data_IF_059321790082
#
_entry.id   IF_059321790082
#
_cell.length_a   1.000
_cell.length_b   1.000
_cell.length_c   1.000
_cell.angle_alpha   90.00
_cell.angle_beta   90.00
_cell.angle_gamma   90.00
#
_symmetry.space_group_name_H-M   'P 1'
#
loop_
_entity.id
_entity.type
_entity.pdbx_description
1 polymer ?
#
# COMPACT_ATOMS: atom_id res chain seq x y z
N UNK A 1 -1.80 -47.28 -3.84
CA UNK A 1 -0.16 -47.77 -3.08
C UNK A 1 0.04 -46.51 -2.46
N UNK A 2 0.49 -46.47 -1.31
CA UNK A 2 0.69 -45.65 -0.37
C UNK A 2 1.98 -45.92 0.34
N UNK A 3 2.85 -45.47 0.12
CA UNK A 3 4.72 -45.61 1.00
C UNK A 3 4.68 -44.72 1.74
N UNK A 4 4.65 -44.29 3.54
CA UNK A 4 5.11 -43.51 4.15
C UNK A 4 6.29 -43.54 4.89
N UNK A 5 6.81 -42.37 5.52
CA UNK A 5 8.00 -42.22 6.81
C UNK A 5 9.72 -42.93 6.30
N UNK A 6 10.00 -41.94 6.58
CA UNK A 6 11.27 -42.25 8.07
C UNK A 6 12.21 -40.85 8.56
N UNK A 7 12.05 -40.45 9.87
CA UNK A 7 12.69 -39.93 10.74
C UNK A 7 13.78 -40.59 11.15
N UNK A 8 14.98 -39.91 10.94
CA UNK A 8 16.03 -40.75 11.73
C UNK A 8 17.14 -39.80 12.27
N UNK A 9 16.82 -39.20 13.79
CA UNK A 9 17.58 -38.23 14.61
C UNK A 9 18.81 -39.55 15.39
N UNK A 10 19.77 -38.98 15.06
CA UNK A 10 20.76 -39.28 16.77
C UNK A 10 22.36 -39.20 16.36
N UNK A 11 22.63 -38.26 16.64
CA UNK A 11 24.54 -38.47 17.96
C UNK A 11 25.48 -37.98 17.32
N UNK A 12 26.22 -36.90 17.54
CA UNK A 12 27.09 -36.41 18.71
C UNK A 12 28.85 -37.32 17.69
N UNK A 13 29.53 -36.40 18.89
CA UNK A 13 30.77 -36.62 19.63
C UNK A 13 31.87 -36.94 18.12
N UNK A 14 33.28 -36.45 18.00
CA UNK A 14 34.41 -35.48 19.19
C UNK A 14 35.30 -35.10 18.87
N UNK A 15 35.81 -33.90 19.41
CA UNK A 15 37.71 -33.31 19.05
C UNK A 15 37.65 -32.30 18.35
N UNK A 16 37.72 -31.00 18.76
CA UNK A 16 38.65 -30.19 19.32
C UNK A 16 39.54 -30.12 18.44
N UNK A 17 40.23 -28.80 17.73
CA UNK A 17 41.39 -28.20 17.61
C UNK A 17 40.88 -26.62 17.07
N UNK A 18 41.00 -25.97 17.93
CA UNK A 18 41.67 -24.57 18.00
C UNK A 18 42.65 -24.08 16.57
N UNK A 19 42.41 -22.90 15.32
CA UNK A 19 43.46 -22.31 14.72
C UNK A 19 43.36 -22.56 13.54
N UNK A 20 43.19 -21.56 12.73
CA UNK A 20 44.34 -21.22 11.84
C UNK A 20 43.14 -21.04 10.10
N UNK A 21 43.32 -19.91 9.92
CA UNK A 21 43.75 -19.47 8.62
C UNK A 21 41.81 -19.06 7.41
N UNK A 22 41.73 -18.51 6.95
CA UNK A 22 41.14 -17.87 6.03
C UNK A 22 41.59 -18.26 4.52
N UNK A 23 41.04 -19.14 4.03
CA UNK A 23 41.30 -19.39 2.22
C UNK A 23 39.91 -20.01 1.87
N UNK A 24 39.71 -19.68 0.53
CA UNK A 24 38.33 -20.47 -0.63
C UNK A 24 37.11 -19.70 -0.63
N UNK A 25 36.69 -18.63 -1.66
CA UNK A 25 36.03 -18.42 -2.77
C UNK A 25 36.23 -17.95 -4.02
N UNK A 26 38.08 -17.88 -3.95
CA UNK A 26 38.32 -17.69 -5.47
C UNK A 26 39.15 -18.13 -6.25
N UNK A 27 38.63 -18.75 -6.64
CA UNK A 27 39.91 -19.88 -7.50
C UNK A 27 39.41 -19.51 -8.92
N UNK A 28 39.91 -18.68 -9.60
CA UNK A 28 40.23 -18.46 -11.10
C UNK A 28 41.61 -17.67 -11.86
N UNK A 29 41.83 -18.87 -12.05
CA UNK A 29 43.23 -19.09 -12.66
C UNK A 29 43.66 -17.52 -13.83
N UNK A 30 44.75 -17.17 -13.22
CA UNK A 30 46.26 -16.85 -14.20
C UNK A 30 46.18 -15.86 -15.30
N UNK A 31 46.84 -15.20 -15.90
CA UNK A 31 47.93 -14.35 -15.37
C UNK A 31 48.45 -13.49 -16.42
N UNK A 32 49.18 -12.46 -16.49
CA UNK A 32 49.15 -10.72 -15.86
C UNK A 32 49.92 -9.81 -17.59
N UNK A 33 50.21 -8.66 -16.97
CA UNK A 33 50.55 -7.32 -15.98
C UNK A 33 50.04 -6.16 -16.30
N UNK A 34 49.29 -5.55 -16.12
CA UNK A 34 49.62 -3.99 -15.61
C UNK A 34 48.22 -3.16 -14.68
N UNK A 35 48.59 -2.88 -13.21
CA UNK A 35 48.03 -1.31 -12.57
C UNK A 35 47.06 -1.29 -12.22
N UNK A 36 46.42 -1.61 -11.06
CA UNK A 36 45.77 -1.39 -9.56
C UNK A 36 44.39 -0.39 -9.94
N UNK A 37 43.83 -1.65 -9.67
CA UNK A 37 42.24 -1.64 -8.56
C UNK A 37 42.20 0.05 -7.89
N UNK A 38 41.16 0.97 -9.08
CA UNK A 38 40.30 1.65 -8.13
C UNK A 38 38.58 1.45 -9.01
N UNK A 39 37.59 1.11 -7.60
CA UNK A 39 36.25 0.89 -8.02
C UNK A 39 35.55 2.13 -8.17
N UNK A 40 35.14 2.53 -9.04
CA UNK A 40 34.19 3.89 -9.76
C UNK A 40 33.35 3.87 -8.45
N UNK A 41 34.11 4.92 -7.47
CA UNK A 41 32.47 6.29 -7.06
C UNK A 41 33.13 7.58 -8.04
N UNK A 42 32.67 8.04 -8.92
CA UNK A 42 32.68 8.71 -9.60
C UNK A 42 31.45 9.42 -10.68
N UNK A 43 30.65 9.62 -10.01
CA UNK A 43 29.92 10.72 -10.81
C UNK A 43 29.01 11.73 -9.91
N UNK A 44 29.84 12.65 -9.05
CA UNK A 44 30.34 13.54 -8.17
C UNK A 44 30.77 14.77 -8.56
N UNK A 45 32.26 14.46 -9.26
CA UNK A 45 33.02 14.98 -9.67
C UNK A 45 33.37 15.47 -10.87
N UNK A 46 31.99 15.60 -12.30
CA UNK A 46 31.89 16.24 -13.52
C UNK A 46 31.66 17.49 -13.27
N UNK A 47 31.23 18.19 -11.97
CA UNK A 47 31.05 19.36 -12.24
C UNK A 47 32.03 20.75 -11.63
N UNK A 48 33.12 20.22 -11.17
CA UNK A 48 34.50 20.51 -10.72
C UNK A 48 35.58 21.34 -11.95
N UNK A 49 35.12 21.39 -13.06
CA UNK A 49 35.59 21.46 -14.17
C UNK A 49 35.20 22.88 -15.05
N UNK A 50 34.54 23.97 -14.57
CA UNK A 50 34.13 24.97 -14.85
C UNK A 50 34.47 25.59 -13.85
N UNK A 51 35.28 27.03 -14.40
CA UNK A 51 36.07 27.51 -13.03
C UNK A 51 34.94 28.20 -12.64
N UNK A 52 35.50 28.59 -11.09
CA UNK A 52 35.95 29.62 -9.86
C UNK A 52 34.77 29.58 -9.06
N UNK A 53 34.70 28.66 -8.11
CA UNK A 53 33.62 29.11 -7.01
C UNK A 53 34.30 28.08 -5.62
N UNK A 54 35.79 27.63 -5.52
CA UNK A 54 36.45 26.96 -4.49
C UNK A 54 36.06 27.88 -3.18
N UNK A 55 35.74 27.12 -2.11
CA UNK A 55 35.71 27.17 -0.78
C UNK A 55 35.03 27.38 -0.08
N UNK A 56 33.65 27.72 0.05
CA UNK A 56 32.96 28.12 1.40
C UNK A 56 31.67 27.05 1.72
N UNK A 57 31.91 26.05 2.03
CA UNK A 57 31.38 24.99 3.26
C UNK A 57 31.34 26.09 3.90
N UNK A 58 30.37 26.58 4.66
CA UNK A 58 29.84 27.11 5.60
C UNK A 58 31.02 26.13 6.72
N UNK A 59 31.53 27.16 7.40
CA UNK A 59 32.63 26.72 9.01
C UNK A 59 32.14 26.33 9.60
N UNK A 60 30.68 27.16 10.23
CA UNK A 60 29.61 26.36 11.27
C UNK A 60 28.57 25.22 10.78
N UNK A 61 28.64 24.92 9.76
CA UNK A 61 28.12 23.63 8.89
C UNK A 61 28.66 22.08 9.15
N UNK A 62 30.32 23.03 8.77
CA UNK A 62 31.22 21.79 9.19
C UNK A 62 31.35 21.56 10.59
N UNK A 63 31.59 22.23 11.58
CA UNK A 63 31.94 22.22 13.00
C UNK A 63 30.25 21.40 13.56
N UNK A 64 29.25 21.77 13.24
CA UNK A 64 27.93 21.08 13.53
C UNK A 64 28.05 19.78 13.17
N UNK A 65 28.66 19.37 12.26
CA UNK A 65 28.33 18.23 11.19
C UNK A 65 29.90 17.17 11.98
N UNK A 66 30.84 17.63 12.41
CA UNK A 66 32.19 17.20 13.19
C UNK A 66 31.29 16.95 14.25
N UNK A 67 30.64 17.44 14.78
CA UNK A 67 30.04 17.54 16.57
C UNK A 67 29.08 16.35 16.55
N UNK A 68 27.75 16.70 15.39
CA UNK A 68 26.86 15.60 15.68
C UNK A 68 27.60 13.95 15.00
N UNK A 69 28.84 13.82 14.89
CA UNK A 69 29.21 12.53 14.10
C UNK A 69 29.54 11.77 15.43
N UNK A 70 30.02 12.21 16.62
CA UNK A 70 30.23 11.27 18.17
C UNK A 70 28.82 11.47 18.52
N UNK A 71 28.17 12.16 18.32
CA UNK A 71 26.54 11.92 19.31
C UNK A 71 25.51 10.99 18.48
N UNK A 72 26.10 10.57 17.16
CA UNK A 72 25.29 9.99 16.17
C UNK A 72 25.54 8.55 16.73
N UNK A 73 27.51 8.22 16.90
CA UNK A 73 27.89 6.99 16.63
C UNK A 73 27.29 6.67 18.62
N UNK A 74 27.42 7.16 19.21
CA UNK A 74 26.98 7.45 20.92
C UNK A 74 25.52 6.59 20.87
N UNK A 75 24.66 7.28 20.11
CA UNK A 75 23.26 6.71 19.84
C UNK A 75 23.20 5.57 19.50
N UNK A 76 23.76 5.00 18.51
CA UNK A 76 24.44 3.53 17.66
C UNK A 76 24.54 2.57 18.15
N UNK A 77 25.56 3.13 19.11
CA UNK A 77 26.42 1.87 20.52
C UNK A 77 25.49 1.92 21.17
N UNK A 78 24.49 2.82 22.05
CA UNK A 78 23.26 2.64 22.76
C UNK A 78 22.38 2.44 22.17
N UNK A 79 22.21 1.85 20.97
CA UNK A 79 20.79 0.59 20.52
C UNK A 79 21.36 -0.70 20.34
N UNK A 80 22.82 -0.91 20.88
CA UNK A 80 22.88 -2.26 21.14
C UNK A 80 22.86 -2.78 22.20
N UNK A 81 22.84 -1.80 22.87
CA UNK A 81 23.01 -2.08 24.53
C UNK A 81 21.08 -2.32 25.42
N UNK A 82 20.12 -2.06 24.53
CA UNK A 82 18.80 -1.26 24.92
C UNK A 82 18.53 -3.02 25.03
N UNK A 83 18.78 -3.26 26.34
CA UNK A 83 17.65 -4.11 27.30
C UNK A 83 16.27 -3.80 27.86
N UNK A 84 15.53 -3.38 26.75
CA UNK A 84 14.35 -2.98 27.18
C UNK A 84 13.57 -4.57 26.62
N UNK A 85 13.39 -5.29 27.50
CA UNK A 85 12.71 -6.48 27.42
C UNK A 85 10.99 -5.94 27.72
N UNK A 86 10.54 -5.81 26.83
CA UNK A 86 8.91 -5.43 26.75
C UNK A 86 8.00 -6.78 27.18
N UNK A 87 8.41 -7.17 28.35
CA UNK A 87 7.45 -7.69 28.85
C UNK A 87 6.58 -7.16 28.91
N UNK A 88 5.64 -7.58 27.62
CA UNK A 88 4.25 -6.93 28.17
C UNK A 88 3.55 -8.28 28.05
N UNK A 89 2.99 -8.36 29.78
CA UNK A 89 1.91 -9.66 29.83
C UNK A 89 0.63 -9.47 29.08
N UNK A 90 0.82 -10.29 27.72
CA UNK A 90 -0.56 -10.35 27.45
C UNK A 90 -1.67 -11.31 28.73
N UNK A 91 -1.93 -10.47 28.78
CA UNK A 91 -3.70 -10.93 29.22
C UNK A 91 -4.64 -11.53 28.43
N UNK A 92 -4.97 -12.66 28.20
CA UNK A 92 -5.82 -13.37 27.11
C UNK A 92 -7.29 -12.86 27.64
N UNK A 93 -7.79 -12.00 27.30
CA UNK A 93 -8.91 -11.53 27.43
C UNK A 93 -9.97 -12.46 25.93
N UNK A 94 -10.83 -13.49 26.99
CA UNK A 94 -11.70 -14.08 25.87
C UNK A 94 -12.48 -12.80 24.86
N UNK A 95 -12.30 -13.52 23.33
CA UNK A 95 -13.41 -12.52 22.64
C UNK A 95 -14.50 -12.78 23.17
N UNK A 96 -15.83 -11.41 22.73
CA UNK A 96 -17.04 -11.62 23.08
C UNK A 96 -17.36 -11.96 21.61
N UNK A 97 -18.50 -13.37 22.19
CA UNK A 97 -19.07 -14.31 21.03
C UNK A 97 -19.94 -12.98 20.54
N UNK A 98 -20.88 -13.01 19.44
CA UNK A 98 -21.05 -12.45 18.32
C UNK A 98 -22.71 -12.58 18.68
N UNK A 99 -23.06 -13.44 19.73
CA UNK A 99 -24.96 -13.63 20.30
C UNK A 99 -25.39 -12.51 20.96
N UNK A 100 -24.52 -11.46 21.29
CA UNK A 100 -24.85 -9.76 21.86
C UNK A 100 -25.51 -9.00 21.20
N UNK A 101 -25.60 -9.29 19.97
CA UNK A 101 -26.06 -8.62 19.22
C UNK A 101 -27.67 -8.69 18.45
N UNK A 102 -27.98 -9.89 18.85
CA UNK A 102 -28.85 -10.39 18.21
C UNK A 102 -30.58 -9.68 18.91
N UNK A 103 -29.98 -9.35 20.33
CA UNK A 103 -30.83 -9.03 21.51
C UNK A 103 -31.93 -7.72 21.88
N UNK A 104 -31.37 -7.13 20.43
CA UNK A 104 -31.87 -5.61 20.85
C UNK A 104 -32.75 -4.72 20.25
N UNK A 105 -33.65 -5.69 19.31
CA UNK A 105 -34.95 -5.24 18.28
C UNK A 105 -36.23 -5.51 19.50
N UNK A 106 -36.36 -5.79 20.63
CA UNK A 106 -37.32 -5.65 21.67
C UNK A 106 -37.14 -5.21 22.70
N UNK A 107 -37.06 -3.46 23.44
CA UNK A 107 -37.59 -2.79 24.43
C UNK A 107 -37.50 -1.49 24.81
N UNK A 108 -38.39 -0.42 23.61
CA UNK A 108 -38.45 0.66 23.82
C UNK A 108 -39.24 1.03 25.29
N UNK A 109 -38.05 1.67 26.05
CA UNK A 109 -38.48 2.67 27.77
C UNK A 109 -37.39 2.37 28.92
N UNK A 110 -37.39 2.76 29.37
CA UNK A 110 -36.42 3.14 30.64
C UNK A 110 -35.46 3.98 30.21
N UNK A 111 -35.32 5.20 31.88
CA UNK A 111 -34.48 6.40 32.19
C UNK A 111 -33.22 5.96 32.84
N UNK A 112 -32.37 6.78 32.57
CA UNK A 112 -31.49 6.58 34.06
C UNK A 112 -30.65 5.77 33.87
N UNK A 113 -29.44 5.98 34.28
CA UNK A 113 -27.99 5.19 34.90
C UNK A 113 -26.71 6.17 34.46
N UNK A 114 -26.32 7.34 35.27
CA UNK A 114 -25.20 8.09 34.62
C UNK A 114 -24.10 7.14 36.17
N UNK A 115 -22.91 6.56 35.48
CA UNK A 115 -21.92 5.99 35.94
C UNK A 115 -21.10 7.27 36.20
N UNK A 116 -20.07 6.70 37.60
CA UNK A 116 -19.74 7.78 38.34
C UNK A 116 -17.80 7.84 38.01
N UNK A 117 -17.15 8.40 38.38
CA UNK A 117 -15.96 9.21 38.61
C UNK A 117 -15.50 9.75 39.72
N UNK A 118 -14.87 8.32 40.37
CA UNK A 118 -13.80 8.47 41.97
C UNK A 118 -13.04 9.20 41.67
N UNK A 119 -13.53 10.45 42.54
CA UNK A 119 -12.26 11.34 43.20
C UNK A 119 -12.12 11.04 45.05
N UNK A 120 -10.53 10.67 45.07
CA UNK A 120 -10.41 10.33 46.02
C UNK A 120 -9.76 11.35 47.33
N UNK A 121 -10.10 11.54 48.26
CA UNK A 121 -9.63 12.26 49.20
C UNK A 121 -9.68 14.02 49.10
N UNK A 122 -10.61 14.48 49.99
CA UNK A 122 -10.68 15.28 51.44
C UNK A 122 -11.39 14.89 52.60
N UNK A 123 -10.03 15.08 54.09
CA UNK A 123 -10.64 14.53 55.15
C UNK A 123 -11.84 15.74 55.66
N UNK A 124 -11.86 15.50 56.70
CA UNK A 124 -13.24 15.99 57.54
C UNK A 124 -13.31 15.95 58.78
N UNK A 125 -13.21 16.99 59.66
CA UNK A 125 -13.29 17.66 60.69
C UNK A 125 -14.36 18.70 60.79
N UNK A 126 -15.25 18.78 60.98
CA UNK A 126 -16.41 18.11 62.65
C UNK A 126 -16.96 18.99 63.25
N UNK A 127 -18.18 19.19 62.68
CA UNK A 127 -19.30 20.45 63.24
C UNK A 127 -20.43 19.40 63.75
N UNK A 128 -20.49 19.33 64.86
CA UNK A 128 -21.77 18.92 65.69
C UNK A 128 -22.67 20.12 66.58
N UNK A 129 -23.46 20.80 66.54
CA UNK A 129 -24.41 20.59 67.51
C UNK A 129 -25.51 21.83 67.48
N UNK A 130 -27.03 21.21 67.20
CA UNK A 130 -28.29 21.27 67.53
C UNK A 130 -28.50 21.78 68.44
N UNK A 131 -28.80 22.91 69.15
CA UNK A 131 -28.91 22.86 70.55
C UNK A 131 -29.89 24.60 70.13
N UNK A 132 -31.28 24.27 70.72
CA UNK A 132 -32.43 25.36 70.74
C UNK A 132 -33.17 25.29 72.42
N UNK A 133 -32.64 26.62 72.77
CA UNK A 133 -34.02 26.82 73.30
C UNK A 133 -33.86 27.39 74.50
N UNK A 134 -34.12 28.92 75.45
CA UNK A 134 -35.12 29.70 76.35
C UNK A 134 -34.45 29.78 77.41
N UNK A 135 -34.03 31.10 78.29
CA UNK A 135 -34.69 31.64 78.83
C UNK A 135 -34.60 33.08 79.07
N UNK A 136 -35.37 33.90 79.54
CA UNK A 136 -35.37 35.52 79.96
C UNK A 136 -34.27 35.55 81.20
N UNK A 137 -34.04 36.46 81.36
CA UNK A 137 -34.33 37.89 82.36
C UNK A 137 -33.31 39.10 82.50
N UNK A 138 -33.67 40.04 82.78
CA UNK A 138 -33.42 41.61 82.93
C UNK A 138 -31.81 41.67 83.39
N UNK A 139 -31.67 42.98 83.38
CA UNK A 139 -30.16 43.55 83.76
C UNK A 139 -29.63 44.66 83.42
N UNK A 140 -30.37 45.48 82.89
CA UNK A 140 -29.93 46.75 82.35
C UNK A 140 -29.52 48.00 83.66
N UNK A 141 -28.33 47.64 83.85
CA UNK A 141 -28.17 48.68 85.07
C UNK A 141 -25.87 48.43 85.12
N UNK A 142 -25.53 49.25 84.46
CA UNK A 142 -24.57 49.58 84.21
C UNK A 142 -24.22 50.65 83.42
N UNK A 143 -24.40 51.74 84.02
CA UNK A 143 -23.91 53.16 83.66
C UNK A 143 -22.43 52.86 82.99
N UNK A 144 -21.90 54.27 82.20
CA UNK A 144 -21.25 53.98 81.70
C UNK A 144 -19.91 55.33 82.29
N UNK A 145 -19.12 54.80 83.11
CA UNK A 145 -18.04 55.73 83.65
C UNK A 145 -17.11 56.71 82.58
N UNK A 146 -17.12 57.23 82.24
CA UNK A 146 -16.55 58.15 81.80
C UNK A 146 -14.79 58.55 82.62
N UNK A 147 -14.01 58.25 82.29
CA UNK A 147 -13.07 58.12 82.33
C UNK A 147 -11.87 59.00 81.95
N UNK A 148 -12.17 60.46 81.94
CA UNK A 148 -10.69 61.07 81.25
C UNK A 148 -10.08 61.21 82.40
N UNK A 149 -8.87 61.21 82.05
CA UNK A 149 -7.37 61.29 82.62
C UNK A 149 -6.50 60.41 81.91
N UNK A 150 -5.24 60.58 81.61
CA UNK A 150 -4.15 61.58 80.92
C UNK A 150 -3.34 60.86 80.18
N UNK A 151 -3.05 61.29 78.73
CA UNK A 151 -1.64 61.28 77.96
C UNK A 151 -0.77 59.67 78.43
N UNK A 152 -0.75 58.70 77.19
CA UNK A 152 0.51 59.07 76.39
C UNK A 152 -0.30 59.33 74.85
N UNK A 153 -0.97 60.37 74.53
CA UNK A 153 -1.58 60.60 73.35
C UNK A 153 -0.85 60.91 72.00
N UNK A 154 0.71 61.35 72.25
CA UNK A 154 1.13 61.34 71.41
C UNK A 154 1.72 60.25 71.05
N UNK A 155 2.20 59.47 71.63
CA UNK A 155 2.91 57.84 71.19
C UNK A 155 1.86 57.34 70.45
N UNK A 156 1.02 57.24 71.21
CA UNK A 156 -0.51 56.65 70.10
C UNK A 156 -1.02 57.02 69.11
N UNK A 157 -1.03 58.28 68.95
CA UNK A 157 -1.17 59.38 67.64
C UNK A 157 -0.08 58.55 66.50
N UNK A 158 0.94 58.15 67.18
CA UNK A 158 2.39 58.24 66.03
C UNK A 158 1.98 57.02 65.63
N UNK A 159 1.65 55.55 66.42
CA UNK A 159 1.51 54.55 65.69
C UNK A 159 0.05 54.45 65.06
N UNK A 160 -1.16 55.37 65.48
CA UNK A 160 -2.27 55.36 64.46
C UNK A 160 -1.82 55.76 62.91
N UNK A 161 -0.20 57.02 63.34
CA UNK A 161 -0.19 57.22 61.71
C UNK A 161 0.67 56.15 61.23
N UNK A 162 1.58 55.64 61.57
CA UNK A 162 2.44 54.59 61.22
C UNK A 162 1.68 53.10 61.00
N UNK A 163 0.01 52.89 61.69
CA UNK A 163 -0.80 52.14 60.94
C UNK A 163 -1.20 52.35 59.64
N UNK A 164 -1.59 53.74 59.94
CA UNK A 164 -2.43 54.29 58.75
C UNK A 164 -1.37 54.10 57.50
N UNK A 165 0.00 54.93 57.64
CA UNK A 165 1.00 54.47 56.58
C UNK A 165 1.17 52.67 55.99
N UNK A 166 1.46 51.86 56.78
CA UNK A 166 1.23 50.54 56.25
C UNK A 166 -0.31 50.22 55.71
N UNK A 167 -1.26 50.39 55.87
CA UNK A 167 -2.78 50.01 55.22
C UNK A 167 -2.35 51.35 53.86
N UNK A 168 -1.96 52.09 54.13
CA UNK A 168 -1.51 52.83 52.28
C UNK A 168 -0.73 51.92 51.65
N UNK A 169 0.21 51.99 52.08
CA UNK A 169 1.42 51.09 51.59
C UNK A 169 0.92 49.59 50.86
N UNK A 170 0.14 48.68 52.05
CA UNK A 170 -0.19 47.53 51.66
C UNK A 170 -1.27 47.59 50.51
N UNK A 171 -2.05 48.45 50.37
CA UNK A 171 -3.22 49.24 49.42
C UNK A 171 -2.83 49.46 48.09
N UNK A 172 -1.66 49.74 48.30
CA UNK A 172 -0.54 50.18 47.19
C UNK A 172 0.25 48.85 46.35
N UNK A 173 0.72 48.46 47.35
CA UNK A 173 1.29 46.68 46.91
C UNK A 173 0.10 45.88 46.12
N UNK A 174 -1.66 46.06 47.05
CA UNK A 174 -2.02 45.34 46.36
C UNK A 174 -2.25 45.51 45.00
N UNK A 175 -2.78 46.62 44.57
CA UNK A 175 -3.35 47.25 43.49
C UNK A 175 -2.03 47.23 42.74
N UNK A 176 -0.78 47.04 42.71
CA UNK A 176 0.34 46.64 41.86
C UNK A 176 0.29 44.95 41.35
N UNK A 177 0.26 44.56 42.80
CA UNK A 177 -0.33 43.04 42.07
C UNK A 177 -1.57 43.02 41.62
N UNK A 178 -2.56 43.74 41.34
CA UNK A 178 -3.78 43.33 40.55
C UNK A 178 -3.31 44.13 39.38
N UNK A 179 -2.81 44.63 39.31
CA UNK A 179 -2.32 45.46 37.67
C UNK A 179 -1.63 44.14 37.30
N UNK A 180 -0.65 43.62 37.62
CA UNK A 180 0.36 42.62 37.05
C UNK A 180 -0.25 41.08 37.14
N UNK A 181 -1.45 41.09 37.81
CA UNK A 181 -2.09 39.48 37.39
C UNK A 181 -3.37 39.81 36.41
N UNK A 182 -3.38 40.95 35.81
CA UNK A 182 -4.57 41.61 35.13
C UNK A 182 -3.50 41.52 33.60
N UNK A 183 -2.18 41.85 33.92
CA UNK A 183 -1.29 41.80 32.74
C UNK A 183 -1.03 40.38 32.53
N UNK A 184 -0.62 39.53 33.50
CA UNK A 184 -0.66 38.21 33.11
C UNK A 184 -1.69 37.38 32.21
N UNK A 185 -2.78 37.58 32.75
CA UNK A 185 -4.16 37.03 32.60
C UNK A 185 -4.49 37.46 30.96
N UNK A 186 -4.14 38.59 30.35
CA UNK A 186 -4.24 39.33 29.01
C UNK A 186 -2.88 38.13 28.12
N UNK A 187 -1.77 38.21 28.51
CA UNK A 187 -0.57 37.27 28.14
C UNK A 187 -1.25 35.89 27.91
N UNK A 188 -1.75 35.49 29.04
CA UNK A 188 -2.33 34.22 28.99
C UNK A 188 -3.22 34.34 27.97
N UNK A 189 -4.10 34.52 27.49
CA UNK A 189 -5.76 34.90 27.01
C UNK A 189 -4.50 34.87 25.23
N UNK A 190 -3.82 35.84 25.32
CA UNK A 190 -3.11 35.95 24.04
C UNK A 190 -2.24 34.79 23.64
N UNK A 191 -1.53 34.12 24.58
CA UNK A 191 -1.29 32.72 24.47
C UNK A 191 -1.73 31.31 23.82
N UNK A 192 -2.88 31.72 24.87
CA UNK A 192 -3.89 30.21 24.15
C UNK A 192 -4.68 30.72 23.35
N UNK A 193 -4.51 31.83 22.15
CA UNK A 193 -5.22 32.36 21.01
C UNK A 193 -3.90 31.70 19.98
N UNK A 194 -2.65 32.03 20.33
CA UNK A 194 -1.38 31.71 19.68
C UNK A 194 -1.16 29.85 19.38
N UNK A 195 -1.74 29.23 20.84
CA UNK A 195 -1.57 28.08 21.13
C UNK A 195 -2.66 26.85 20.07
N UNK A 196 -4.02 27.52 20.04
CA UNK A 196 -5.09 27.04 19.08
C UNK A 196 -4.59 27.43 17.41
N UNK A 197 -4.13 28.30 17.30
CA UNK A 197 -3.52 28.73 15.88
C UNK A 197 -2.61 28.12 15.41
N UNK A 198 -1.53 27.80 16.74
CA UNK A 198 -1.05 26.36 15.91
C UNK A 198 -0.86 25.31 15.75
N UNK A 199 -2.52 24.56 17.07
CA UNK A 199 -2.57 23.14 16.57
C UNK A 199 -3.58 23.62 15.48
N UNK A 200 -4.05 24.11 14.81
CA UNK A 200 -5.15 24.44 13.59
C UNK A 200 -4.32 23.82 12.37
N UNK A 201 -2.53 25.06 12.34
CA UNK A 201 -1.74 24.66 11.39
C UNK A 201 -1.07 23.82 11.25
N UNK A 202 -1.20 23.00 12.93
CA UNK A 202 -0.56 21.54 12.82
C UNK A 202 -1.40 20.17 12.21
N UNK A 203 -2.77 20.84 12.33
CA UNK A 203 -3.67 19.88 11.87
C UNK A 203 -4.31 19.78 10.54
N UNK A 204 -4.08 21.34 9.99
CA UNK A 204 -3.66 21.19 8.26
C UNK A 204 -2.83 20.64 7.35
N UNK A 205 -1.49 20.82 8.60
CA UNK A 205 -0.21 20.15 7.49
C UNK A 205 -0.41 18.63 7.45
N UNK A 206 -0.87 17.92 8.74
CA UNK A 206 -1.29 16.71 8.56
C UNK A 206 -2.28 16.09 7.79
N UNK A 207 -3.22 16.82 7.34
CA UNK A 207 -4.33 16.65 6.42
C UNK A 207 -3.66 16.84 5.15
N UNK A 208 -2.76 17.76 4.77
CA UNK A 208 -2.55 17.87 3.86
C UNK A 208 -0.90 16.57 3.80
N UNK A 209 -0.27 16.54 4.90
CA UNK A 209 0.84 15.59 4.73
C UNK A 209 0.03 14.16 3.96
N UNK A 210 -1.25 13.39 5.11
CA UNK A 210 -2.02 12.28 4.69
C UNK A 210 -2.67 12.61 2.91
N UNK A 211 -2.63 13.58 2.70
CA UNK A 211 -3.06 14.00 1.01
C UNK A 211 -1.88 13.31 -0.23
N UNK A 212 -0.95 13.78 0.12
CA UNK A 212 0.35 13.99 -1.08
C UNK A 212 0.67 12.21 -0.41
N UNK A 213 0.46 11.71 0.91
CA UNK A 213 0.97 10.16 0.67
C UNK A 213 -0.07 9.62 -0.17
N UNK A 214 -1.68 9.40 0.19
CA UNK A 214 -2.33 9.14 -0.69
C UNK A 214 -1.94 9.15 -2.44
N UNK A 215 -1.86 10.56 -2.92
CA UNK A 215 -1.30 10.89 -4.34
C UNK A 215 -0.03 9.87 -4.51
N UNK A 216 0.84 10.04 -3.53
CA UNK A 216 2.45 9.14 -3.84
C UNK A 216 1.91 7.58 -4.04
N UNK A 217 1.69 7.25 -3.27
CA UNK A 217 0.67 5.80 -3.28
C UNK A 217 -0.04 5.37 -4.86
N UNK A 218 -1.51 5.98 -4.63
CA UNK A 218 -1.88 5.65 -5.89
C UNK A 218 -0.46 6.32 -6.99
N UNK A 219 0.33 6.89 -7.25
CA UNK A 219 1.15 6.99 -8.39
C UNK A 219 2.18 6.01 -8.30
N UNK A 220 2.66 5.05 -7.34
CA UNK A 220 3.35 4.44 -7.14
C UNK A 220 2.46 3.12 -8.04
N UNK A 221 1.00 3.06 -7.82
CA UNK A 221 0.53 1.72 -8.45
C UNK A 221 0.62 2.15 -9.15
N UNK A 222 0.16 2.93 -10.11
CA UNK A 222 -0.29 3.30 -12.40
C UNK A 222 1.47 3.21 -12.55
N UNK A 223 2.36 3.31 -11.85
CA UNK A 223 3.87 3.24 -12.22
C UNK A 223 4.06 1.49 -12.19
N UNK A 224 3.76 1.10 -11.40
CA UNK A 224 3.85 -1.05 -11.16
C UNK A 224 3.04 -1.46 -12.30
N UNK A 225 1.75 -0.57 -12.90
CA UNK A 225 0.66 -0.87 -14.09
C UNK A 225 1.13 -1.04 -15.14
N UNK A 226 2.39 0.18 -15.28
CA UNK A 226 3.02 0.88 -16.35
C UNK A 226 3.83 -0.11 -16.59
N UNK A 227 4.47 -0.51 -15.29
CA UNK A 227 5.71 -1.54 -15.51
C UNK A 227 5.21 -2.99 -16.00
N UNK A 228 4.23 -3.38 -15.86
CA UNK A 228 3.77 -4.11 -15.62
C UNK A 228 3.15 -4.55 -17.19
N UNK A 229 2.67 -2.99 -17.85
CA UNK A 229 2.32 -3.32 -19.13
C UNK A 229 3.29 -3.04 -20.51
N UNK A 230 4.57 -2.48 -19.91
CA UNK A 230 6.03 -2.67 -20.35
C UNK A 230 6.61 -4.32 -20.86
N UNK A 231 6.43 -4.78 -19.47
CA UNK A 231 6.69 -6.42 -19.30
C UNK A 231 6.12 -7.40 -20.47
N UNK A 232 4.77 -7.05 -20.63
CA UNK A 232 3.84 -7.46 -21.17
C UNK A 232 4.26 -7.50 -23.02
N UNK A 233 4.46 -6.12 -23.17
CA UNK A 233 5.08 -5.55 -24.33
C UNK A 233 6.01 -6.17 -24.59
N UNK A 234 7.01 -6.40 -24.03
CA UNK A 234 8.19 -6.59 -24.47
C UNK A 234 8.15 -7.82 -24.93
N UNK A 235 7.40 -9.10 -23.63
CA UNK A 235 7.61 -10.12 -23.95
C UNK A 235 6.64 -10.95 -25.32
N UNK A 236 5.28 -9.88 -25.93
CA UNK A 236 4.87 -9.88 -26.80
C UNK A 236 5.54 -10.16 -27.83
N UNK A 237 6.80 -8.89 -28.32
CA UNK A 237 7.65 -8.58 -28.91
C UNK A 237 8.36 -9.13 -29.20
N UNK A 238 8.98 -9.63 -28.59
CA UNK A 238 10.31 -11.18 -28.19
C UNK A 238 9.59 -12.29 -29.14
N UNK A 239 8.74 -12.54 -28.66
CA UNK A 239 7.83 -14.04 -28.97
C UNK A 239 7.17 -13.46 -30.42
N UNK A 240 6.79 -12.43 -30.88
CA UNK A 240 6.67 -11.97 -32.14
C UNK A 240 7.46 -12.03 -32.88
N UNK A 241 8.91 -11.45 -32.55
CA UNK A 241 9.97 -11.42 -33.27
C UNK A 241 10.53 -13.03 -33.91
N UNK A 242 10.42 -14.12 -32.21
CA UNK A 242 10.68 -15.90 -32.57
C UNK A 242 10.29 -16.13 -33.96
N UNK A 243 8.88 -15.95 -34.06
CA UNK A 243 8.21 -16.11 -34.69
C UNK A 243 8.36 -15.91 -36.66
N UNK A 244 8.71 -14.58 -36.49
CA UNK A 244 8.97 -13.81 -37.45
C UNK A 244 10.48 -14.66 -38.30
N UNK A 245 11.71 -14.64 -37.09
CA UNK A 245 12.63 -15.85 -37.38
C UNK A 245 12.66 -17.01 -37.89
N UNK A 246 11.60 -17.62 -37.18
CA UNK A 246 11.46 -18.95 -38.01
C UNK A 246 10.52 -19.05 -38.86
N UNK A 247 9.90 -18.74 -39.07
CA UNK A 247 9.28 -18.14 -40.81
C UNK A 247 9.88 -17.87 -42.02
N UNK A 248 11.25 -17.01 -41.32
CA UNK A 248 12.21 -16.81 -42.26
C UNK A 248 12.96 -17.64 -42.82
N UNK A 249 13.36 -18.37 -41.77
CA UNK A 249 14.00 -19.80 -41.84
C UNK A 249 13.42 -20.78 -42.75
N UNK A 250 11.96 -20.99 -42.59
CA UNK A 250 11.26 -22.11 -42.88
C UNK A 250 11.00 -21.41 -44.99
N UNK A 251 10.93 -19.98 -45.33
CA UNK A 251 10.92 -19.64 -46.18
C UNK A 251 11.90 -20.10 -47.16
N UNK A 252 13.38 -19.39 -46.55
CA UNK A 252 14.92 -19.83 -47.09
C UNK A 252 14.39 -21.05 -47.52
N UNK A 253 14.59 -21.94 -46.59
CA UNK A 253 14.60 -23.85 -46.43
C UNK A 253 13.39 -24.03 -48.22
N UNK A 254 12.60 -23.26 -47.91
CA UNK A 254 11.40 -23.97 -49.33
C UNK A 254 12.02 -23.41 -50.48
N UNK A 255 12.54 -21.86 -50.55
CA UNK A 255 13.31 -21.62 -51.48
C UNK A 255 14.51 -22.22 -52.27
N UNK A 256 15.68 -22.80 -51.31
CA UNK A 256 16.37 -24.29 -51.41
C UNK A 256 16.07 -25.19 -52.01
N UNK A 257 14.92 -25.40 -51.11
CA UNK A 257 13.77 -26.90 -52.29
C UNK A 257 13.72 -26.59 -53.53
N UNK A 258 12.93 -25.14 -54.03
CA UNK A 258 12.28 -24.94 -55.08
C UNK A 258 13.63 -24.81 -55.91
N UNK A 259 14.61 -24.48 -55.39
CA UNK A 259 16.11 -24.14 -56.53
C UNK A 259 16.80 -25.84 -56.98
N UNK A 260 16.07 -26.30 -55.77
CA UNK A 260 16.53 -28.02 -56.38
C UNK A 260 15.70 -28.99 -57.14
N UNK A 261 14.23 -28.07 -57.08
CA UNK A 261 13.02 -29.16 -58.10
C UNK A 261 13.49 -28.43 -59.71
N UNK A 262 13.69 -26.81 -59.33
CA UNK A 262 14.07 -26.38 -60.48
C UNK A 262 15.23 -27.10 -61.19
N UNK A 263 16.48 -26.98 -60.81
CA UNK A 263 17.89 -27.85 -61.27
C UNK A 263 17.47 -29.34 -62.17
N UNK A 264 16.25 -30.04 -61.08
CA UNK A 264 15.90 -31.40 -61.58
C UNK A 264 15.00 -31.32 -62.98
N UNK A 265 14.28 -30.15 -63.25
CA UNK A 265 13.25 -29.96 -63.97
C UNK A 265 13.95 -29.20 -65.33
N UNK A 266 14.95 -28.29 -65.46
CA UNK A 266 16.06 -28.22 -66.05
C UNK A 266 16.70 -29.24 -66.90
N UNK A 267 17.10 -30.39 -65.76
CA UNK A 267 18.44 -31.37 -66.27
C UNK A 267 17.50 -32.55 -67.21
N UNK A 268 15.79 -32.79 -66.77
CA UNK A 268 14.68 -33.23 -67.41
C UNK A 268 14.65 -32.75 -69.20
N UNK A 269 14.32 -31.42 -69.02
CA UNK A 269 14.03 -30.74 -70.25
C UNK A 269 15.33 -30.78 -70.89
N UNK A 270 16.42 -30.40 -70.50
CA UNK A 270 18.19 -30.97 -72.07
C UNK A 270 17.62 -32.44 -72.01
N UNK A 271 17.61 -33.04 -71.70
CA UNK A 271 17.78 -34.51 -71.92
C UNK A 271 16.83 -35.45 -72.94
N UNK A 272 15.39 -34.64 -72.89
CA UNK A 272 14.41 -35.05 -73.77
C UNK A 272 14.37 -34.05 -75.27
N UNK A 273 15.21 -33.22 -75.39
CA UNK A 273 15.23 -32.44 -77.01
C UNK A 273 16.48 -33.21 -77.76
N UNK A 274 17.09 -34.07 -77.17
CA UNK A 274 18.04 -35.23 -77.81
C UNK A 274 16.54 -36.33 -78.57
N UNK A 275 15.71 -36.03 -79.16
CA UNK A 275 15.42 -36.44 -80.06
C UNK A 275 14.28 -37.92 -79.79
N UNK A 276 12.98 -37.34 -79.35
CA UNK A 276 11.43 -38.18 -80.10
C UNK A 276 10.55 -37.08 -80.39
N UNK A 277 10.91 -36.82 -81.33
CA UNK A 277 8.95 -35.89 -82.58
C UNK A 277 8.10 -37.67 -82.40
N UNK A 278 7.56 -37.47 -81.57
CA UNK A 278 5.89 -38.25 -81.76
C UNK A 278 5.06 -37.94 -80.89
N UNK A 279 3.94 -37.41 -81.37
CA UNK A 279 2.83 -37.46 -80.64
C UNK A 279 2.14 -37.66 -79.35
N UNK A 280 2.04 -36.51 -78.26
CA UNK A 280 1.32 -37.09 -77.24
C UNK A 280 0.02 -36.10 -77.15
N UNK A 281 -0.94 -36.00 -77.65
CA UNK A 281 -2.38 -35.32 -77.37
C UNK A 281 -2.56 -35.72 -75.87
N UNK A 282 -2.13 -35.19 -74.84
CA UNK A 282 -2.94 -34.83 -73.04
C UNK A 282 -3.58 -33.51 -73.40
N UNK A 283 -5.10 -34.17 -73.56
CA UNK A 283 -5.83 -32.83 -72.83
C UNK A 283 -5.65 -33.21 -71.50
N UNK A 284 -5.47 -31.89 -71.35
CA UNK A 284 -5.51 -31.57 -69.96
C UNK A 284 -6.76 -31.47 -69.58
N UNK A 285 -7.20 -32.15 -68.37
CA UNK A 285 -8.53 -32.62 -68.10
C UNK A 285 -8.57 -30.74 -67.25
N UNK A 286 -9.63 -29.87 -67.22
CA UNK A 286 -9.91 -29.01 -66.47
C UNK A 286 -9.95 -29.61 -65.15
N UNK A 287 -9.19 -29.37 -64.39
CA UNK A 287 -9.08 -29.17 -62.78
C UNK A 287 -10.05 -28.31 -62.16
N UNK A 288 -11.17 -28.13 -62.81
CA UNK A 288 -11.90 -26.42 -62.15
C UNK A 288 -13.24 -26.96 -61.61
N UNK A 289 -13.26 -28.03 -61.20
CA UNK A 289 -14.29 -28.42 -59.77
C UNK A 289 -13.89 -27.86 -58.60
N UNK A 290 -14.01 -26.61 -58.17
CA UNK A 290 -14.04 -25.70 -56.88
C UNK A 290 -15.17 -26.14 -56.87
N UNK A 291 -15.59 -27.07 -55.42
CA UNK A 291 -17.22 -26.86 -54.93
C UNK A 291 -18.10 -25.58 -54.40
N UNK A 292 -19.03 -25.12 -55.20
CA UNK A 292 -19.38 -23.80 -55.34
C UNK A 292 -20.18 -24.41 -53.76
N UNK A 293 -19.63 -23.46 -53.47
CA UNK A 293 -19.80 -22.92 -51.75
C UNK A 293 -21.13 -22.24 -51.67
N UNK A 294 -21.25 -21.51 -52.98
CA UNK A 294 -22.33 -20.32 -53.03
C UNK A 294 -23.93 -21.29 -52.80
N UNK A 295 -24.00 -21.84 -52.47
CA UNK A 295 -25.32 -22.58 -52.56
C UNK A 295 -26.38 -22.14 -50.51
N UNK A 296 -25.44 -21.43 -50.11
CA UNK A 296 -25.60 -21.01 -48.27
C UNK A 296 -26.81 -19.85 -49.10
N UNK A 297 -27.87 -19.84 -48.53
CA UNK A 297 -28.56 -18.85 -48.45
C UNK A 297 -28.60 -17.20 -47.82
N UNK A 298 -28.35 -16.10 -48.09
CA UNK A 298 -28.18 -15.03 -47.24
C UNK A 298 -28.88 -15.21 -46.27
N UNK A 299 -30.09 -15.73 -46.02
CA UNK A 299 -30.79 -15.94 -44.45
C UNK A 299 -29.79 -16.81 -43.45
N UNK A 300 -29.82 -17.87 -43.95
CA UNK A 300 -28.96 -18.52 -43.06
C UNK A 300 -27.40 -18.30 -42.76
N UNK A 301 -27.02 -18.08 -43.88
CA UNK A 301 -25.19 -17.01 -43.49
C UNK A 301 -25.54 -15.99 -42.08
N UNK A 302 -26.74 -14.87 -42.13
CA UNK A 302 -27.46 -14.16 -41.22
C UNK A 302 -27.23 -14.81 -40.16
N UNK A 303 -28.00 -15.96 -40.07
CA UNK A 303 -28.78 -17.07 -38.87
C UNK A 303 -27.18 -17.33 -38.26
N UNK A 304 -25.98 -17.98 -39.16
CA UNK A 304 -25.18 -18.36 -38.37
C UNK A 304 -24.16 -17.08 -37.83
N UNK A 305 -24.15 -15.82 -38.37
CA UNK A 305 -23.07 -14.61 -37.87
C UNK A 305 -24.67 -14.64 -36.30
N UNK A 306 -25.29 -14.26 -36.46
CA UNK A 306 -26.36 -13.90 -35.38
C UNK A 306 -26.13 -15.22 -33.89
N UNK A 307 -26.11 -15.88 -34.68
CA UNK A 307 -25.36 -17.70 -33.57
C UNK A 307 -24.14 -17.14 -32.93
N UNK A 308 -23.36 -17.05 -33.74
CA UNK A 308 -22.13 -17.02 -33.48
C UNK A 308 -21.75 -15.12 -32.19
N UNK A 309 -22.47 -14.56 -32.80
CA UNK A 309 -22.53 -13.00 -31.97
C UNK A 309 -23.72 -13.46 -30.22
N UNK A 310 -24.87 -14.65 -30.41
CA UNK A 310 -24.83 -14.53 -29.32
C UNK A 310 -24.48 -15.56 -28.77
N UNK A 311 -23.27 -16.44 -28.93
CA UNK A 311 -22.63 -17.51 -28.39
C UNK A 311 -21.09 -16.55 -28.03
N UNK A 312 -20.52 -15.54 -28.36
CA UNK A 312 -19.57 -14.73 -27.90
C UNK A 312 -20.32 -13.47 -26.30
N UNK A 313 -21.64 -13.19 -26.72
CA UNK A 313 -21.93 -11.99 -25.78
C UNK A 313 -22.37 -13.40 -24.77
N UNK A 314 -22.47 -14.48 -24.39
CA UNK A 314 -22.97 -15.75 -23.71
C UNK A 314 -21.36 -16.18 -23.29
N UNK A 315 -20.77 -15.97 -23.57
CA UNK A 315 -19.15 -16.41 -23.12
C UNK A 315 -18.68 -14.62 -22.30
N UNK A 316 -19.44 -13.40 -22.97
CA UNK A 316 -18.89 -12.81 -22.09
C UNK A 316 -19.46 -12.26 -20.91
N UNK A 317 -20.91 -12.90 -20.70
CA UNK A 317 -21.56 -12.76 -19.69
C UNK A 317 -20.84 -13.43 -18.39
N UNK A 318 -21.00 -14.62 -18.74
CA UNK A 318 -19.95 -16.30 -17.84
C UNK A 318 -19.12 -15.50 -17.75
N UNK A 319 -18.25 -14.72 -18.46
CA UNK A 319 -16.90 -14.62 -17.95
C UNK A 319 -16.96 -13.48 -16.87
N UNK A 320 -18.09 -12.11 -16.95
CA UNK A 320 -18.22 -11.38 -15.95
C UNK A 320 -19.03 -11.69 -14.80
N UNK A 321 -19.71 -12.76 -15.13
CA UNK A 321 -20.44 -12.86 -13.62
C UNK A 321 -20.44 -13.79 -12.96
N UNK A 322 -19.73 -15.23 -13.72
CA UNK A 322 -19.13 -16.81 -12.89
C UNK A 322 -20.23 -17.15 -12.37
N UNK A 323 -21.44 -16.97 -12.95
CA UNK A 323 -22.93 -17.66 -12.28
C UNK A 323 -23.04 -19.10 -13.31
N UNK A 324 -23.77 -19.82 -12.61
CA UNK A 324 -24.06 -21.18 -13.15
C UNK A 324 -25.10 -20.97 -14.36
N UNK A 325 -26.11 -20.00 -14.11
CA UNK A 325 -27.03 -19.48 -15.43
C UNK A 325 -26.47 -18.66 -16.73
N UNK A 326 -24.99 -17.90 -16.86
CA UNK A 326 -24.25 -17.58 -17.70
C UNK A 326 -23.68 -18.91 -18.10
N UNK A 327 -23.28 -19.81 -17.24
CA UNK A 327 -22.43 -20.88 -18.01
C UNK A 327 -23.41 -22.00 -18.55
N UNK A 328 -24.43 -21.47 -17.94
CA UNK A 328 -25.73 -22.61 -18.64
C UNK A 328 -25.85 -22.09 -20.09
N UNK A 329 -26.34 -20.60 -20.04
CA UNK A 329 -26.31 -19.81 -21.50
C UNK A 329 -25.04 -19.90 -22.26
N UNK A 330 -24.24 -19.69 -22.09
CA UNK A 330 -23.16 -20.17 -22.97
C UNK A 330 -23.01 -21.69 -23.22
N UNK A 331 -23.30 -22.79 -23.07
CA UNK A 331 -23.60 -24.16 -23.27
C UNK A 331 -24.68 -24.20 -24.14
N UNK A 332 -25.58 -23.27 -23.79
CA UNK A 332 -26.74 -23.28 -25.01
C UNK A 332 -27.04 -22.57 -26.37
N UNK A 333 -26.14 -21.60 -26.22
CA UNK A 333 -25.86 -20.77 -27.31
C UNK A 333 -24.49 -21.50 -28.40
N UNK A 334 -23.53 -22.24 -27.59
CA UNK A 334 -22.46 -23.10 -28.15
C UNK A 334 -23.52 -24.90 -28.98
N UNK A 335 -24.10 -24.72 -28.84
CA UNK A 335 -24.94 -26.39 -29.41
C UNK A 335 -26.28 -25.61 -30.67
N UNK A 336 -26.88 -24.26 -30.19
CA UNK A 336 -26.96 -23.52 -31.23
C UNK A 336 -26.17 -23.53 -32.42
N UNK A 337 -24.99 -22.89 -32.05
CA UNK A 337 -23.79 -22.77 -33.19
C UNK A 337 -23.65 -23.95 -33.37
N UNK A 338 -23.08 -25.58 -33.15
CA UNK A 338 -23.16 -26.62 -33.24
C UNK A 338 -24.07 -27.33 -34.66
N UNK A 339 -25.24 -26.83 -34.00
CA UNK A 339 -26.37 -27.15 -34.57
C UNK A 339 -26.46 -26.48 -36.73
N UNK A 340 -25.99 -25.39 -36.67
CA UNK A 340 -25.34 -25.19 -38.13
C UNK A 340 -24.62 -25.74 -38.71
N UNK A 341 -23.44 -26.18 -38.22
CA UNK A 341 -22.39 -27.04 -38.83
C UNK A 341 -22.84 -28.66 -39.21
N UNK A 342 -23.71 -29.21 -38.66
CA UNK A 342 -24.17 -30.08 -38.68
C UNK A 342 -25.15 -29.95 -39.59
N UNK A 343 -26.35 -29.25 -39.76
CA UNK A 343 -27.06 -28.69 -40.96
C UNK A 343 -26.62 -28.63 -42.10
N UNK A 344 -24.96 -28.10 -42.24
CA UNK A 344 -24.15 -27.79 -43.55
C UNK A 344 -23.89 -29.20 -43.88
N UNK A 345 -23.07 -29.81 -42.73
CA UNK A 345 -22.67 -31.05 -43.22
C UNK A 345 -24.22 -32.44 -43.72
N UNK A 346 -24.84 -32.30 -43.43
CA UNK A 346 -26.03 -32.56 -44.20
C UNK A 346 -26.54 -32.49 -45.53
N UNK A 347 -26.50 -30.97 -45.72
CA UNK A 347 -26.70 -30.49 -47.23
C UNK A 347 -25.20 -30.99 -48.24
N UNK A 348 -24.77 -30.94 -47.63
CA UNK A 348 -22.94 -31.37 -48.38
C UNK A 348 -22.83 -33.07 -49.15
N UNK A 349 -24.01 -33.73 -48.67
CA UNK A 349 -24.26 -34.76 -48.79
C UNK A 349 -25.31 -35.62 -49.98
N UNK A 350 -24.95 -35.09 -51.21
CA UNK A 350 -26.21 -35.86 -52.26
C UNK A 350 -24.93 -37.16 -52.85
N UNK A 351 -24.87 -38.28 -52.03
CA UNK A 351 -24.82 -39.48 -52.93
C UNK A 351 -24.23 -40.34 -52.04
N UNK A 352 -24.78 -41.88 -52.46
CA UNK A 352 -24.73 -43.03 -51.25
C UNK A 352 -25.78 -43.55 -50.68
N UNK A 353 -27.02 -42.64 -51.21
CA UNK A 353 -28.52 -43.78 -50.76
C UNK A 353 -28.96 -44.05 -51.83
N UNK A 354 -28.55 -44.50 -52.95
CA UNK A 354 -29.21 -45.09 -53.97
C UNK A 354 -28.72 -46.77 -54.38
N UNK A 355 -27.99 -47.33 -53.47
CA UNK A 355 -26.86 -48.72 -53.81
C UNK A 355 -27.40 -49.96 -52.04
N UNK A 356 -28.34 -49.90 -51.83
CA UNK A 356 -29.31 -51.28 -50.84
C UNK A 356 -30.90 -51.48 -51.19
N UNK A 357 -31.11 -51.88 -52.44
CA UNK A 357 -32.40 -52.12 -52.55
C UNK A 357 -32.44 -52.76 -53.88
N UNK A 358 -31.72 -54.38 -53.81
CA UNK A 358 -32.31 -55.29 -54.77
C UNK A 358 -31.12 -56.49 -54.66
N UNK A 359 -31.58 -57.19 -53.50
CA UNK A 359 -31.19 -58.61 -53.97
C UNK A 359 -32.27 -59.28 -52.58
#
# INVERSE_FOLDING_TARGET
MYEPQHFVDLQDNAAGGFGGGPDSWLSGEDQPPSASIRRTLSSFSAAAAAGGAAGNVDRVLFNDLVEIVPLVQSLIDRKANTSFTRRGSIAYTKTPSRESLLKKTSETKGRYAAQSIPTKKRRDLGDKELGKNTSDNRGDSFSPIFSSSELPAEKDGDKLIALREQVEDLQRKLSEKDELLESAEKEMTSVRAKLDEAKHQASEKDSLLKTTQSQLSDAKIKLADKQAALEKLQWEATTSKGKVEKLQEDLDTMQEEMSSFRLLFEGLTKKNDTGFAEDIDVTVSDVDHFSEIDDLDERDMRNIEEAQEAYVAALATAKEHQDEESSAMAASTRLHLQSFVLKTQKLGSPQWQSLCGNR
#
